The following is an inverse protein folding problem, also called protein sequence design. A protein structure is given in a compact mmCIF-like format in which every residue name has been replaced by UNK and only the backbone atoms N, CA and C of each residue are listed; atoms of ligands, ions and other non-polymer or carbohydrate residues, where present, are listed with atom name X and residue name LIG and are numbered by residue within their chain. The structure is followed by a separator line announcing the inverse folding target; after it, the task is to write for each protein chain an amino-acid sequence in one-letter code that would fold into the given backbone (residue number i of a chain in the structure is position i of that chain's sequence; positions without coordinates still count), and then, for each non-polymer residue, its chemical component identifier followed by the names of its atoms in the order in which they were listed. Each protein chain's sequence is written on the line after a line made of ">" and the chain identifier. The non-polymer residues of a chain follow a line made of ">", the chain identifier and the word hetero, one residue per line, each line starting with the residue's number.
data_IF_562274609963
#
_entry.id   IF_562274609963
#
_cell.length_a   1.000
_cell.length_b   1.000
_cell.length_c   1.000
_cell.angle_alpha   90.00
_cell.angle_beta   90.00
_cell.angle_gamma   90.00
#
_symmetry.space_group_name_H-M   'P 1'
#
loop_
_entity.id
_entity.type
_entity.pdbx_description
1 polymer ?
#
# COMPACT_ATOMS: atom_id res chain seq x y z
N UNK A 1 -11.44 2.46 7.21
CA UNK A 1 -11.67 3.51 6.37
C UNK A 1 -10.54 3.66 5.05
N UNK A 2 -10.53 3.62 3.56
CA UNK A 2 -9.62 3.33 2.81
C UNK A 2 -9.05 5.28 2.81
N UNK A 3 -7.51 5.83 2.95
CA UNK A 3 -7.05 6.77 2.47
C UNK A 3 -7.49 7.51 0.97
N UNK A 4 -7.54 8.58 0.76
CA UNK A 4 -8.23 9.36 -0.46
C UNK A 4 -7.24 10.30 -0.60
N UNK A 5 -6.37 10.11 -2.04
CA UNK A 5 -5.18 10.76 -2.51
C UNK A 5 -5.93 11.93 -3.11
N UNK A 6 -6.11 13.32 -3.29
CA UNK A 6 -6.89 13.64 -3.93
C UNK A 6 -5.95 14.65 -4.73
N UNK A 7 -5.96 15.16 -5.96
CA UNK A 7 -5.88 15.96 -6.82
C UNK A 7 -6.29 17.45 -7.07
N UNK A 8 -6.06 18.45 -7.37
CA UNK A 8 -7.01 19.59 -7.08
C UNK A 8 -6.31 20.19 -8.02
N UNK A 9 -6.60 20.53 -9.20
CA UNK A 9 -6.69 21.43 -10.23
C UNK A 9 -6.89 22.70 -10.21
N UNK A 10 -6.34 24.07 -9.83
CA UNK A 10 -6.49 24.99 -9.48
C UNK A 10 -6.51 26.07 -10.93
N UNK A 11 -7.94 26.26 -11.53
CA UNK A 11 -7.90 26.93 -12.75
C UNK A 11 -8.56 28.33 -12.68
N UNK A 12 -7.70 29.47 -13.32
CA UNK A 12 -8.17 30.83 -12.74
C UNK A 12 -9.47 31.43 -12.91
N UNK A 13 -10.17 30.94 -13.22
CA UNK A 13 -11.57 30.97 -13.02
C UNK A 13 -12.61 31.28 -11.84
N UNK A 14 -12.10 30.09 -11.18
CA UNK A 14 -12.54 30.51 -9.81
C UNK A 14 -12.09 31.60 -8.88
N UNK A 15 -13.22 31.89 -8.20
CA UNK A 15 -13.15 33.01 -7.27
C UNK A 15 -12.52 32.89 -5.99
N UNK A 16 -11.70 33.70 -5.71
CA UNK A 16 -10.93 33.27 -4.09
C UNK A 16 -11.28 32.46 -2.90
N UNK A 17 -12.90 33.12 -2.80
CA UNK A 17 -13.66 32.43 -1.78
C UNK A 17 -14.48 31.11 -1.86
N UNK A 18 -14.34 30.59 -3.13
CA UNK A 18 -14.89 29.47 -3.68
C UNK A 18 -13.76 28.65 -3.69
N UNK A 19 -12.34 29.02 -3.92
CA UNK A 19 -11.14 28.19 -3.76
C UNK A 19 -11.07 27.97 -2.46
N UNK A 20 -10.89 28.68 -1.15
CA UNK A 20 -11.15 28.45 0.12
C UNK A 20 -11.87 27.90 0.22
N UNK A 21 -13.48 27.40 0.04
CA UNK A 21 -14.31 26.32 0.42
C UNK A 21 -14.12 24.98 -0.06
N UNK A 22 -13.80 25.15 -1.40
CA UNK A 22 -13.11 23.74 -2.15
C UNK A 22 -12.26 23.21 -1.59
N UNK A 23 -11.05 24.10 -1.03
CA UNK A 23 -9.72 23.58 -0.54
C UNK A 23 -9.89 23.05 0.70
N UNK A 24 -10.98 23.87 1.65
CA UNK A 24 -10.94 23.52 2.93
C UNK A 24 -11.73 21.81 3.15
N UNK A 25 -13.20 21.59 2.13
CA UNK A 25 -13.77 20.70 1.90
C UNK A 25 -12.54 19.25 1.77
N UNK A 26 -12.09 19.60 0.60
CA UNK A 26 -10.92 18.67 0.29
C UNK A 26 -10.12 17.94 1.77
N UNK A 27 -9.59 19.47 2.17
CA UNK A 27 -8.05 19.20 3.08
C UNK A 27 -9.13 18.25 4.47
N UNK A 28 -10.73 18.02 4.68
CA UNK A 28 -11.43 17.91 5.80
C UNK A 28 -11.51 15.90 5.53
N UNK A 29 -11.65 16.29 3.89
CA UNK A 29 -11.87 15.06 3.58
C UNK A 29 -10.50 13.72 3.62
N UNK A 30 -9.23 14.61 3.05
CA UNK A 30 -8.11 13.45 3.30
C UNK A 30 -7.83 13.45 4.60
N UNK A 31 -8.23 14.60 5.55
CA UNK A 31 -8.08 13.87 6.99
C UNK A 31 -8.97 13.28 7.12
N UNK A 32 -10.24 12.68 7.41
CA UNK A 32 -11.09 11.96 7.74
C UNK A 32 -10.76 10.52 7.00
N UNK A 33 -10.04 10.56 5.99
CA UNK A 33 -9.46 9.37 5.57
C UNK A 33 -7.77 8.71 6.01
N UNK A 34 -7.14 9.87 6.11
CA UNK A 34 -5.78 9.62 6.76
C UNK A 34 -4.94 9.97 4.81
N UNK A 35 -5.44 10.35 4.19
CA UNK A 35 -5.14 10.40 3.04
C UNK A 35 -4.10 11.47 2.86
N UNK A 36 -4.15 12.29 1.50
CA UNK A 36 -3.09 13.18 1.12
C UNK A 36 -3.99 14.39 0.15
N UNK A 37 -3.70 15.24 0.08
CA UNK A 37 -3.96 16.34 -0.78
C UNK A 37 -2.97 17.30 -1.28
N UNK A 38 -2.64 17.16 -2.61
CA UNK A 38 -1.42 18.16 -3.45
C UNK A 38 -2.49 19.02 -4.23
N UNK A 39 -2.30 20.29 -4.37
CA UNK A 39 -2.78 21.31 -5.01
C UNK A 39 -2.19 21.98 -6.07
N UNK A 40 -2.49 21.31 -7.20
CA UNK A 40 -1.53 21.67 -8.70
C UNK A 40 -1.72 22.73 -9.24
N UNK A 41 -1.43 24.10 -9.55
CA UNK A 41 -1.63 25.43 -10.45
C UNK A 41 -1.25 25.06 -11.91
N UNK A 42 -2.28 25.38 -12.79
CA UNK A 42 -1.48 25.22 -13.56
C UNK A 42 -2.14 26.50 -14.75
N UNK A 43 -0.73 27.13 -15.47
CA UNK A 43 -1.08 28.45 -16.63
C UNK A 43 -2.49 28.29 -17.27
N UNK A 44 -2.54 29.15 -17.68
CA UNK A 44 -3.56 29.78 -18.73
C UNK A 44 -3.47 28.48 -20.14
N UNK A 45 -2.19 28.31 -20.69
CA UNK A 45 -1.36 27.73 -21.75
C UNK A 45 -1.17 25.81 -21.15
N UNK A 46 -1.93 25.60 -19.90
CA UNK A 46 -1.59 24.41 -19.44
C UNK A 46 -0.42 23.86 -18.98
N UNK A 47 0.28 24.94 -18.70
CA UNK A 47 2.12 24.39 -17.82
C UNK A 47 1.51 24.32 -16.52
N UNK A 48 1.99 23.48 -15.73
CA UNK A 48 2.60 22.91 -14.64
C UNK A 48 3.15 24.32 -13.68
N UNK A 49 2.50 25.29 -13.35
CA UNK A 49 3.34 26.15 -12.36
C UNK A 49 3.57 25.79 -10.93
N UNK A 50 3.03 25.17 -10.67
CA UNK A 50 3.05 25.21 -8.69
C UNK A 50 2.85 23.78 -8.45
N UNK A 51 3.00 22.91 -7.52
CA UNK A 51 2.56 21.55 -6.54
C UNK A 51 2.64 22.33 -5.48
N UNK A 52 1.72 22.35 -4.75
CA UNK A 52 1.76 22.48 -3.15
C UNK A 52 1.13 21.31 -2.67
N UNK A 53 1.91 20.37 -2.27
CA UNK A 53 1.64 19.63 -1.38
C UNK A 53 1.14 19.79 0.35
N UNK A 54 0.26 19.41 0.74
CA UNK A 54 -0.37 19.90 2.04
C UNK A 54 0.04 18.54 3.50
N UNK A 55 1.02 18.50 3.91
CA UNK A 55 1.27 17.93 5.00
C UNK A 55 0.82 18.72 5.83
N UNK A 56 -0.32 17.91 7.09
CA UNK A 56 -0.25 18.24 8.26
C UNK A 56 0.55 18.09 9.41
N UNK A 57 0.81 19.39 10.00
CA UNK A 57 2.05 19.01 11.13
C UNK A 57 1.19 18.72 12.76
N UNK A 58 0.26 17.87 12.64
CA UNK A 58 -0.46 17.61 14.13
C UNK A 58 -0.14 15.73 14.07
N UNK A 59 1.55 15.72 13.88
CA UNK A 59 1.67 14.09 14.79
C UNK A 59 2.87 14.78 16.05
N UNK A 60 1.99 15.54 16.82
CA UNK A 60 3.07 15.31 18.09
C UNK A 60 3.07 14.28 18.73
N UNK A 61 3.76 13.34 18.56
CA UNK A 61 4.77 12.51 19.54
C UNK A 61 6.15 13.23 19.41
N UNK A 62 6.40 13.65 20.69
CA UNK A 62 8.27 13.92 21.07
C UNK A 62 9.21 13.10 20.67
N UNK A 63 10.50 13.26 20.12
CA UNK A 63 11.64 13.34 20.46
C UNK A 63 12.75 13.14 19.32
N UNK A 64 12.34 12.76 18.12
CA UNK A 64 13.01 12.74 17.47
C UNK A 64 12.91 13.81 16.37
N UNK A 65 13.58 15.03 15.70
CA UNK A 65 13.82 15.72 14.71
C UNK A 65 14.45 14.33 13.71
N UNK A 66 13.23 13.49 12.52
CA UNK A 66 14.07 12.86 11.73
C UNK A 66 13.40 13.74 10.09
N UNK A 67 14.94 14.41 9.79
CA UNK A 67 14.97 14.48 8.16
C UNK A 67 13.76 15.66 7.85
N UNK A 68 14.50 16.66 8.06
CA UNK A 68 14.27 18.18 7.29
C UNK A 68 14.95 17.10 5.58
N UNK A 69 14.09 16.79 4.89
CA UNK A 69 14.28 16.52 3.74
C UNK A 69 14.59 17.80 2.54
N UNK A 70 15.45 18.12 2.59
CA UNK A 70 16.28 19.48 2.16
C UNK A 70 15.64 19.41 0.78
N UNK A 71 14.49 20.26 0.17
CA UNK A 71 14.02 20.27 -0.87
C UNK A 71 14.78 21.08 -1.52
N UNK A 72 16.20 21.57 -1.77
CA UNK A 72 17.30 22.12 -2.49
C UNK A 72 17.71 20.66 -3.00
N UNK A 73 16.65 20.49 -4.33
CA UNK A 73 17.61 19.50 -5.45
C UNK A 73 19.19 19.97 -5.72
N UNK A 74 20.11 19.53 -5.61
CA UNK A 74 21.16 19.75 -5.92
C UNK A 74 21.27 20.27 -7.51
N UNK A 75 21.34 20.97 -7.85
CA UNK A 75 21.59 21.18 -9.35
C UNK A 75 22.31 20.50 -10.11
N UNK A 76 22.08 19.71 -11.02
CA UNK A 76 23.36 18.93 -11.62
C UNK A 76 23.87 19.70 -12.86
N UNK A 77 25.13 20.27 -12.07
CA UNK A 77 26.03 21.43 -13.04
C UNK A 77 26.14 20.72 -14.99
N UNK A 78 25.38 20.39 -15.53
CA UNK A 78 25.84 19.91 -16.95
C UNK A 78 25.46 18.47 -17.17
N UNK A 79 24.62 17.68 -16.51
CA UNK A 79 24.45 16.11 -16.85
C UNK A 79 22.85 16.16 -17.18
N UNK A 80 22.48 15.30 -17.79
CA UNK A 80 21.27 14.97 -18.75
C UNK A 80 20.73 14.63 -17.72
N UNK A 81 19.26 15.10 -18.01
CA UNK A 81 18.10 14.93 -17.08
C UNK A 81 17.80 13.66 -16.11
N UNK A 82 17.55 13.67 -14.93
CA UNK A 82 17.66 12.31 -14.18
C UNK A 82 15.99 11.94 -14.26
N UNK A 83 15.90 10.93 -15.37
CA UNK A 83 14.37 10.67 -15.27
C UNK A 83 14.31 9.77 -14.41
N UNK A 84 12.85 10.00 -13.02
CA UNK A 84 13.16 9.33 -11.54
C UNK A 84 12.27 7.93 -12.34
N UNK A 85 12.82 7.35 -13.82
CA UNK A 85 12.31 5.99 -13.71
C UNK A 85 12.72 5.16 -12.81
N UNK A 86 11.87 4.55 -11.88
CA UNK A 86 11.88 3.02 -11.27
C UNK A 86 12.31 2.38 -12.88
N UNK A 87 13.48 1.91 -12.75
CA UNK A 87 13.73 1.07 -14.08
C UNK A 87 12.85 0.13 -14.18
N UNK A 88 12.21 -0.17 -15.89
CA UNK A 88 11.61 -1.21 -16.20
C UNK A 88 12.09 -2.25 -15.67
N UNK A 89 13.35 -2.64 -15.71
CA UNK A 89 13.99 -3.79 -15.23
C UNK A 89 14.03 -4.17 -13.68
N UNK A 90 13.54 -3.45 -13.11
CA UNK A 90 13.22 -3.98 -11.34
C UNK A 90 11.88 -4.68 -11.16
N UNK A 91 10.96 -3.95 -12.43
CA UNK A 91 9.48 -4.56 -12.54
C UNK A 91 9.55 -6.37 -13.68
N UNK A 92 10.49 -6.47 -14.03
CA UNK A 92 10.76 -7.56 -14.83
C UNK A 92 11.15 -8.64 -13.52
N UNK A 93 11.83 -8.78 -12.32
CA UNK A 93 11.94 -9.44 -11.86
C UNK A 93 11.49 -9.86 -10.40
N UNK A 94 9.75 -8.59 -10.57
CA UNK A 94 8.78 -9.50 -9.65
C UNK A 94 8.05 -10.59 -10.70
N UNK A 95 8.13 -10.69 -12.14
CA UNK A 95 7.00 -11.19 -12.83
C UNK A 95 7.71 -12.99 -12.65
N UNK A 96 6.77 -13.78 -12.31
CA UNK A 96 6.80 -14.87 -11.89
C UNK A 96 6.31 -15.80 -10.27
N UNK A 97 6.41 -14.17 -9.50
CA UNK A 97 6.69 -14.64 -8.52
C UNK A 97 4.95 -14.59 -7.32
N UNK A 98 5.33 -15.25 -6.38
CA UNK A 98 4.18 -15.56 -5.39
C UNK A 98 3.83 -14.23 -4.83
N UNK A 99 2.52 -13.72 -4.64
CA UNK A 99 1.99 -12.31 -3.63
C UNK A 99 0.80 -12.52 -2.95
N UNK A 100 0.38 -12.08 -2.02
CA UNK A 100 -0.79 -11.45 -1.93
C UNK A 100 -1.17 -10.01 -2.74
N UNK A 101 -2.20 -10.05 -3.10
CA UNK A 101 -2.96 -8.84 -4.03
C UNK A 101 -4.41 -8.74 -4.05
N UNK A 102 -4.53 -7.35 -3.88
CA UNK A 102 -6.22 -7.36 -3.40
C UNK A 102 -6.87 -7.49 -4.96
N UNK A 103 -8.18 -8.39 -4.71
CA UNK A 103 -9.04 -7.98 -5.50
C UNK A 103 -10.28 -7.40 -5.85
N UNK A 104 -10.24 -6.22 -6.92
CA UNK A 104 -11.17 -5.20 -6.92
C UNK A 104 -12.86 -5.56 -6.30
N UNK A 105 -13.26 -6.98 -6.69
CA UNK A 105 -14.64 -7.74 -6.69
C UNK A 105 -15.15 -7.33 -5.12
N UNK A 106 -14.46 -7.25 -4.24
CA UNK A 106 -14.70 -6.96 -2.74
C UNK A 106 -13.94 -6.52 -2.01
N UNK A 107 -12.58 -6.18 -2.68
CA UNK A 107 -11.40 -5.47 -2.32
C UNK A 107 -10.80 -6.20 -0.77
N UNK A 108 -10.63 -7.17 -0.81
CA UNK A 108 -10.15 -8.09 -0.13
C UNK A 108 -8.58 -8.85 -0.25
N UNK A 109 -7.71 -9.43 0.00
CA UNK A 109 -6.40 -10.19 -0.07
C UNK A 109 -6.71 -11.47 -0.90
N UNK A 110 -5.65 -11.48 -1.40
CA UNK A 110 -5.84 -13.39 -2.03
C UNK A 110 -4.72 -13.16 -2.91
N UNK A 111 -4.53 -14.27 -2.52
CA UNK A 111 -2.92 -15.19 -3.03
C UNK A 111 -2.91 -14.98 -4.55
N UNK A 112 -1.94 -14.42 -5.05
CA UNK A 112 -1.51 -14.70 -7.03
C UNK A 112 -0.66 -14.52 -7.38
N UNK A 113 -0.58 -15.12 -8.52
CA UNK A 113 0.68 -15.00 -9.57
C UNK A 113 0.99 -13.61 -10.36
N UNK A 114 2.37 -12.83 -10.11
CA UNK A 114 2.49 -11.84 -11.11
C UNK A 114 3.04 -12.37 -12.60
N UNK A 115 2.27 -11.91 -13.09
CA UNK A 115 2.22 -12.52 -14.79
C UNK A 115 3.15 -11.34 -15.50
N UNK A 116 2.79 -10.04 -15.65
CA UNK A 116 3.44 -9.03 -16.58
C UNK A 116 3.29 -7.96 -15.76
N UNK A 117 4.55 -7.19 -15.99
CA UNK A 117 4.17 -5.52 -16.26
C UNK A 117 3.57 -4.56 -16.91
N UNK A 118 2.46 -4.00 -16.61
CA UNK A 118 1.50 -3.36 -17.41
C UNK A 118 1.71 -1.77 -17.68
N UNK A 119 2.74 -1.22 -17.12
CA UNK A 119 3.20 -0.16 -16.66
C UNK A 119 4.09 -0.10 -15.74
N UNK A 120 4.83 1.20 -14.95
CA UNK A 120 5.66 1.70 -14.09
C UNK A 120 5.19 1.25 -12.85
N UNK A 121 3.65 1.16 -12.33
CA UNK A 121 3.16 0.95 -11.09
C UNK A 121 2.04 0.50 -11.24
N UNK A 122 2.01 -0.86 -12.28
CA UNK A 122 1.01 -1.86 -12.51
C UNK A 122 1.40 -3.23 -13.09
N UNK A 123 0.87 -3.77 -12.58
CA UNK A 123 0.80 -5.79 -13.00
C UNK A 123 -0.50 -6.12 -13.01
N UNK A 124 0.15 -7.17 -14.08
CA UNK A 124 -1.07 -8.26 -14.16
C UNK A 124 -0.99 -9.18 -13.26
N UNK A 125 -2.15 -9.76 -12.27
CA UNK A 125 -2.16 -10.78 -11.14
C UNK A 125 -3.15 -11.69 -11.84
N UNK A 126 -2.67 -12.77 -11.71
CA UNK A 126 -3.29 -14.31 -11.54
C UNK A 126 -4.13 -14.69 -10.75
N UNK A 127 -5.40 -14.73 -10.19
CA UNK A 127 -5.78 -15.10 -9.08
C UNK A 127 -6.33 -16.01 -9.23
N UNK A 128 -6.04 -17.30 -8.34
CA UNK A 128 -6.78 -18.60 -8.58
C UNK A 128 -5.86 -19.87 -7.08
N UNK A 129 -6.54 -20.54 -6.98
CA UNK A 129 -5.66 -21.57 -5.71
C UNK A 129 -5.70 -22.98 -7.03
N UNK A 130 -4.10 -22.90 -6.78
CA UNK A 130 -3.50 -24.47 -7.34
C UNK A 130 -4.52 -25.42 -5.59
N UNK A 131 -5.34 -25.38 -6.33
CA UNK A 131 -6.64 -26.64 -6.27
C UNK A 131 -5.69 -27.67 -6.16
N UNK A 132 -5.50 -28.59 -5.52
CA UNK A 132 -5.54 -30.31 -5.56
C UNK A 132 -6.49 -30.78 -5.80
N UNK A 133 -6.25 -31.05 -7.57
CA UNK A 133 -7.30 -31.85 -8.22
C UNK A 133 -8.36 -31.02 -9.34
N UNK A 134 -8.31 -29.84 -9.43
CA UNK A 134 -9.63 -29.42 -10.23
C UNK A 134 -8.72 -27.86 -10.89
N UNK A 135 -9.10 -27.64 -12.32
CA UNK A 135 -9.12 -26.32 -13.01
C UNK A 135 -9.99 -25.48 -12.32
N UNK A 136 -10.04 -24.23 -11.07
CA UNK A 136 -10.41 -23.39 -10.99
C UNK A 136 -9.76 -22.27 -12.62
N UNK A 137 -11.54 -21.53 -12.62
CA UNK A 137 -11.20 -20.31 -13.43
C UNK A 137 -10.09 -18.97 -12.77
N UNK A 138 -8.83 -19.21 -13.49
CA UNK A 138 -8.11 -17.91 -13.01
C UNK A 138 -8.62 -16.69 -13.70
N UNK A 139 -9.10 -15.92 -12.15
CA UNK A 139 -9.15 -14.51 -12.88
C UNK A 139 -8.13 -13.69 -12.66
N UNK A 140 -7.89 -13.15 -13.82
CA UNK A 140 -6.81 -12.10 -14.56
C UNK A 140 -6.83 -10.57 -13.70
N UNK A 141 -6.21 -9.85 -13.18
CA UNK A 141 -6.45 -8.71 -12.93
C UNK A 141 -5.35 -7.82 -12.94
N UNK A 142 -5.12 -6.27 -13.55
CA UNK A 142 -4.10 -5.07 -13.25
C UNK A 142 -4.27 -4.49 -11.93
N UNK A 143 -3.25 -4.90 -11.53
CA UNK A 143 -3.40 -4.33 -10.19
C UNK A 143 -2.11 -3.51 -9.61
N UNK A 144 -2.38 -2.36 -8.82
CA UNK A 144 -1.20 -1.15 -8.59
C UNK A 144 -0.08 -1.98 -7.88
N UNK A 145 1.04 -1.58 -7.79
CA UNK A 145 2.37 -1.88 -7.20
C UNK A 145 1.62 -2.05 -5.39
N UNK A 146 0.87 -1.11 -4.92
CA UNK A 146 0.97 -0.11 -3.94
C UNK A 146 -0.25 -1.63 -3.04
N UNK A 147 -1.00 -2.10 -3.89
CA UNK A 147 -2.20 -3.38 -3.75
C UNK A 147 -1.38 -4.79 -3.82
N UNK A 148 0.00 -5.05 -3.81
CA UNK A 148 0.67 -5.79 -4.21
C UNK A 148 1.23 -5.98 -2.85
N UNK A 149 1.70 -7.27 -2.28
CA UNK A 149 2.06 -7.53 -1.04
C UNK A 149 3.32 -8.85 -1.39
N UNK A 150 4.58 -8.33 -1.60
CA UNK A 150 5.24 -9.69 -1.96
C UNK A 150 5.84 -10.49 -1.18
N UNK A 151 5.33 -12.09 -1.53
CA UNK A 151 5.80 -12.97 -0.06
C UNK A 151 7.22 -12.66 0.69
N UNK A 152 8.15 -12.86 -0.48
CA UNK A 152 9.76 -12.76 0.30
C UNK A 152 9.88 -11.30 1.09
N UNK A 153 9.06 -10.04 1.12
CA UNK A 153 9.39 -8.98 1.60
C UNK A 153 8.47 -9.16 3.00
N UNK A 154 7.08 -9.73 2.76
CA UNK A 154 6.30 -10.13 4.00
C UNK A 154 7.15 -11.00 5.04
N UNK A 155 7.45 -12.02 4.74
CA UNK A 155 8.08 -13.06 5.61
C UNK A 155 9.45 -12.44 6.00
N UNK A 156 9.89 -11.43 5.93
CA UNK A 156 11.14 -11.15 6.43
C UNK A 156 10.88 -10.80 8.30
N UNK A 157 9.57 -9.98 8.13
CA UNK A 157 9.07 -9.45 9.08
C UNK A 157 8.66 -10.80 10.32
N UNK A 158 9.24 -10.73 11.48
CA UNK A 158 8.51 -11.03 12.67
C UNK A 158 7.30 -10.55 12.75
N UNK A 159 6.44 -11.44 13.56
CA UNK A 159 4.66 -11.41 14.19
C UNK A 159 5.67 -11.52 15.78
N UNK A 160 5.01 -10.23 16.25
CA UNK A 160 4.39 -10.01 17.63
C UNK A 160 3.40 -9.48 18.04
N UNK A 161 2.99 -9.81 19.77
CA UNK A 161 2.01 -9.00 20.05
C UNK A 161 2.14 -7.35 19.44
N UNK A 162 0.52 -6.98 18.81
CA UNK A 162 0.84 -5.53 18.74
C UNK A 162 1.00 -4.82 17.19
N UNK A 163 1.56 -5.94 16.55
CA UNK A 163 1.36 -5.71 15.12
C UNK A 163 0.15 -6.02 14.32
N UNK A 164 0.22 -4.92 13.09
CA UNK A 164 -0.67 -5.48 12.10
C UNK A 164 -0.89 -6.84 10.80
N UNK A 165 -1.28 -7.20 10.91
CA UNK A 165 -1.34 -8.69 9.62
C UNK A 165 -2.38 -8.70 8.69
N UNK A 166 -2.31 -9.26 7.41
CA UNK A 166 -3.32 -9.73 7.00
C UNK A 166 -3.05 -11.32 7.43
N UNK A 167 -4.31 -11.67 7.69
CA UNK A 167 -4.88 -13.24 7.72
C UNK A 167 -6.14 -13.91 7.23
N UNK A 168 -6.06 -15.25 7.14
CA UNK A 168 -6.90 -15.44 6.95
C UNK A 168 -8.11 -15.07 7.40
N UNK A 169 -9.70 -15.23 7.46
CA UNK A 169 -10.81 -14.69 8.06
C UNK A 169 -11.67 -16.16 7.94
N UNK A 170 -11.26 -17.51 7.56
CA UNK A 170 -11.85 -18.27 8.02
C UNK A 170 -12.85 -18.35 6.20
N UNK A 171 -12.81 -17.67 5.59
CA UNK A 171 -13.63 -17.69 4.22
C UNK A 171 -12.30 -17.74 2.95
N UNK A 172 -12.50 -18.95 2.04
CA UNK A 172 -11.87 -19.80 1.17
C UNK A 172 -10.57 -18.57 0.92
N UNK A 173 -9.00 -18.48 0.68
CA UNK A 173 -8.47 -17.77 0.10
C UNK A 173 -8.19 -16.49 0.37
N UNK A 174 -9.05 -15.79 1.26
CA UNK A 174 -9.17 -14.58 1.63
C UNK A 174 -8.87 -13.84 2.95
N UNK A 175 -7.67 -13.18 2.93
CA UNK A 175 -7.05 -12.47 3.58
C UNK A 175 -7.51 -11.50 3.94
N UNK A 176 -7.47 -10.53 5.79
CA UNK A 176 -8.24 -9.78 5.61
C UNK A 176 -7.00 -8.70 6.90
N UNK A 177 -7.83 -7.66 6.87
CA UNK A 177 -6.08 -7.05 8.05
C UNK A 177 -7.03 -6.86 9.81
N UNK A 178 -5.78 -7.35 10.47
CA UNK A 178 -5.88 -7.33 11.74
C UNK A 178 -4.99 -7.12 12.52
N UNK A 179 -5.23 -6.98 14.39
CA UNK A 179 -4.25 -6.77 15.07
C UNK A 179 -3.86 -8.33 15.72
N UNK A 180 -2.28 -8.27 15.69
CA UNK A 180 -2.24 -9.42 16.92
C UNK A 180 -2.43 -9.01 18.46
N UNK A 181 -3.34 -9.83 18.60
CA UNK A 181 -3.58 -9.63 20.55
C UNK A 181 -2.28 -10.48 21.09
N UNK A 182 -2.42 -11.75 20.99
CA UNK A 182 -1.52 -12.73 21.30
C UNK A 182 -0.27 -13.44 20.38
N UNK A 183 0.80 -14.52 20.67
CA UNK A 183 1.28 -15.13 20.24
C UNK A 183 3.03 -14.51 19.37
N UNK A 184 3.25 -15.38 18.90
CA UNK A 184 4.78 -14.68 18.25
C UNK A 184 5.08 -15.52 16.90
N UNK A 185 5.53 -15.46 16.19
CA UNK A 185 6.16 -15.75 14.87
C UNK A 185 7.39 -15.39 14.44
N UNK A 186 8.07 -16.15 15.22
CA UNK A 186 10.10 -15.95 14.17
C UNK A 186 10.12 -15.70 12.96
N UNK A 187 10.95 -14.98 11.88
CA UNK A 187 10.89 -14.54 11.09
C UNK A 187 12.58 -14.89 10.35
N UNK A 188 12.86 -15.09 9.22
CA UNK A 188 13.34 -14.79 8.25
C UNK A 188 14.18 -15.74 7.15
N UNK A 189 13.62 -17.30 7.44
CA UNK A 189 13.83 -17.89 6.68
C UNK A 189 13.80 -19.73 7.12
N UNK A 190 12.97 -19.07 8.46
CA UNK A 190 13.55 -20.72 9.52
C UNK A 190 12.43 -22.44 8.98
N UNK A 191 13.06 -23.78 8.76
CA UNK A 191 12.18 -24.77 8.87
C UNK A 191 11.57 -25.08 10.38
N UNK A 192 12.11 -24.46 11.28
CA UNK A 192 11.94 -24.88 12.29
C UNK A 192 11.96 -23.84 13.38
N UNK A 193 11.06 -22.94 13.23
CA UNK A 193 10.53 -21.73 14.83
C UNK A 193 10.31 -21.94 15.64
N UNK A 194 10.26 -21.26 16.88
CA UNK A 194 9.09 -21.92 18.01
C UNK A 194 7.99 -21.16 17.66
N UNK A 195 6.91 -21.50 17.62
CA UNK A 195 5.28 -20.75 17.71
C UNK A 195 4.66 -20.39 18.39
N UNK A 196 4.61 -19.81 18.87
CA UNK A 196 2.80 -19.39 19.41
C UNK A 196 1.77 -18.87 18.83
N UNK A 197 1.12 -19.72 18.49
CA UNK A 197 -0.34 -19.78 17.47
C UNK A 197 -0.35 -17.59 17.67
N UNK A 198 -0.76 -17.35 16.98
CA UNK A 198 -1.34 -16.41 16.81
C UNK A 198 -2.60 -16.14 16.66
N UNK A 199 -2.93 -14.74 18.07
CA UNK A 199 -4.30 -14.64 18.51
C UNK A 199 -4.54 -13.25 17.57
N UNK A 200 -5.23 -13.22 16.59
CA UNK A 200 -6.04 -11.81 15.68
C UNK A 200 -6.69 -11.82 15.57
N UNK A 201 -7.82 -10.36 15.77
CA UNK A 201 -8.31 -9.51 16.14
C UNK A 201 -8.99 -8.57 14.73
N UNK A 202 -9.61 -8.80 14.10
CA UNK A 202 -10.36 -8.68 12.72
C UNK A 202 -10.91 -7.16 12.82
N UNK A 203 -10.79 -6.08 11.87
CA UNK A 203 -12.21 -4.88 12.08
C UNK A 203 -13.27 -5.36 12.24
N UNK A 204 -14.02 -6.52 11.59
CA UNK A 204 -15.13 -7.24 11.89
C UNK A 204 -15.67 -7.45 12.71
N UNK A 205 -14.56 -7.49 14.04
CA UNK A 205 -15.32 -7.89 15.34
C UNK A 205 -14.72 -9.48 15.44
N UNK A 206 -14.29 -10.41 14.24
CA UNK A 206 -13.98 -11.54 14.50
C UNK A 206 -12.72 -11.94 14.92
N UNK A 207 -12.10 -12.93 15.85
CA UNK A 207 -11.27 -13.45 16.47
C UNK A 207 -10.68 -14.72 16.13
N UNK A 208 -9.51 -14.52 15.32
CA UNK A 208 -9.09 -16.43 14.52
C UNK A 208 -7.62 -16.23 15.22
N UNK A 209 -7.73 -17.93 15.85
CA UNK A 209 -6.18 -18.26 16.19
C UNK A 209 -5.66 -19.07 14.80
N UNK A 210 -4.42 -18.29 14.03
CA UNK A 210 -3.69 -19.19 12.93
C UNK A 210 -2.32 -19.59 13.68
N UNK A 211 -2.61 -20.57 12.95
CA UNK A 211 -1.32 -21.89 14.06
C UNK A 211 -0.15 -22.43 12.66
N UNK A 212 -0.63 -22.12 11.80
CA UNK A 212 0.55 -22.57 10.60
C UNK A 212 1.22 -21.78 10.32
N UNK A 213 2.52 -21.43 10.47
CA UNK A 213 3.92 -20.66 10.12
C UNK A 213 3.12 -20.48 8.61
N UNK A 214 4.07 -18.79 8.58
CA UNK A 214 3.88 -17.79 7.19
C UNK A 214 2.44 -17.75 6.75
N UNK A 215 0.99 -18.11 7.72
CA UNK A 215 0.09 -17.73 7.02
C UNK A 215 -0.42 -16.29 7.25
N UNK A 216 -0.31 -15.54 8.76
CA UNK A 216 0.04 -14.26 8.40
C UNK A 216 0.93 -13.76 7.54
N UNK A 217 0.60 -12.34 7.47
CA UNK A 217 1.57 -11.36 6.74
C UNK A 217 1.28 -10.24 7.17
N UNK A 218 2.75 -9.53 7.95
CA UNK A 218 3.42 -8.27 8.59
C UNK A 218 3.02 -7.39 7.37
N UNK A 219 2.16 -6.38 7.63
CA UNK A 219 1.94 -5.03 7.08
C UNK A 219 2.39 -4.59 8.19
N UNK A 220 3.16 -2.79 7.57
CA UNK A 220 2.85 -1.93 8.37
C UNK A 220 2.25 -0.85 8.95
N UNK A 221 2.22 -0.72 9.86
CA UNK A 221 1.26 0.16 10.78
C UNK A 221 1.29 1.72 10.12
N UNK A 222 0.18 1.73 9.63
CA UNK A 222 -0.60 3.28 8.83
C UNK A 222 -0.31 4.35 9.53
#
# INVERSE_FOLDING_TARGET
>A
KRPCHIFYINTPSNTEQEQETVVKFLQDLALLTRGSLTIAHFSRTGSLESLAPMINYQIQDATNPLLVLDTSLPTPIGGPPMDTAVSSEIGTLLIGQECLARKDKDGYYYRGKILNQLNINQFMIEFGPRSAGGFSESDFQPTYLFDIIHYTDALMHKIQTGDFVLAPDGHEGRFVPGEVLDGFEKRASCESGEIRPLIIHFANGKTITVKRLQEAIWIPSA
#
